data_IF_730868183487
#
_entry.id   IF_730868183487
#
_cell.length_a   1.000
_cell.length_b   1.000
_cell.length_c   1.000
_cell.angle_alpha   90.00
_cell.angle_beta   90.00
_cell.angle_gamma   90.00
#
_symmetry.space_group_name_H-M   'P 1'
#
loop_
_entity.id
_entity.type
_entity.pdbx_description
1 polymer ?
#
# COMPACT_ATOMS: atom_id res chain seq x y z
N UNK A 1 -6.53 2.03 -4.03
CA UNK A 1 -5.32 1.16 -3.54
C UNK A 1 -4.64 2.27 -2.96
N UNK A 2 -3.70 1.51 -1.46
CA UNK A 2 -3.31 2.66 -0.83
C UNK A 2 -1.87 1.70 -0.61
N UNK A 3 -1.04 2.51 -0.51
CA UNK A 3 0.39 2.49 -0.82
C UNK A 3 0.67 0.68 -1.43
N UNK A 4 0.60 0.70 -3.00
CA UNK A 4 0.94 -0.62 -3.43
C UNK A 4 2.19 -1.07 -3.60
N UNK A 5 2.36 -2.54 -3.50
CA UNK A 5 3.41 -3.37 -3.11
C UNK A 5 4.24 -2.61 -4.59
N UNK A 6 3.92 -2.45 -5.43
CA UNK A 6 4.72 -2.27 -7.32
C UNK A 6 4.96 -3.44 -8.05
N UNK A 7 5.96 -3.59 -8.33
CA UNK A 7 6.69 -4.22 -9.94
C UNK A 7 7.69 -5.00 -8.96
N UNK A 8 8.79 -4.44 -8.03
CA UNK A 8 9.50 -5.69 -7.70
C UNK A 8 9.81 -5.03 -6.60
N UNK A 9 10.81 -5.81 -5.85
CA UNK A 9 11.11 -6.10 -4.28
C UNK A 9 11.45 -4.38 -3.78
N UNK A 10 10.59 -4.69 -2.60
CA UNK A 10 10.77 -3.46 -1.77
C UNK A 10 11.85 -3.71 -0.58
N UNK A 11 12.29 -2.55 0.14
CA UNK A 11 13.05 -2.25 1.76
C UNK A 11 11.70 -3.18 2.52
N UNK A 12 10.91 -2.95 2.76
CA UNK A 12 9.78 -4.11 3.63
C UNK A 12 9.63 -5.44 3.15
N UNK A 13 9.91 -5.64 2.04
CA UNK A 13 10.11 -7.56 1.53
C UNK A 13 11.80 -7.81 1.47
N UNK A 14 12.77 -7.40 2.01
CA UNK A 14 14.10 -7.60 1.65
C UNK A 14 14.84 -7.51 2.90
N UNK A 15 15.53 -8.55 2.89
CA UNK A 15 15.86 -9.48 2.21
C UNK A 15 14.75 -10.47 2.16
N UNK A 16 14.07 -11.24 1.06
CA UNK A 16 12.95 -12.59 1.02
C UNK A 16 13.70 -13.43 2.03
N UNK A 17 14.88 -13.38 2.12
CA UNK A 17 15.26 -14.35 3.36
C UNK A 17 15.61 -14.48 4.27
N UNK A 18 15.31 -13.11 5.05
CA UNK A 18 15.38 -12.58 6.29
C UNK A 18 14.17 -12.85 6.72
N UNK A 19 12.69 -13.12 6.13
CA UNK A 19 11.44 -13.16 6.01
C UNK A 19 11.64 -14.83 6.10
N UNK A 20 11.98 -15.51 5.11
CA UNK A 20 12.08 -17.23 5.08
C UNK A 20 12.78 -17.70 6.88
N UNK A 21 13.98 -17.01 7.21
CA UNK A 21 14.58 -17.43 7.93
C UNK A 21 13.39 -17.44 9.54
N UNK A 22 12.62 -16.10 9.50
CA UNK A 22 11.92 -15.74 10.81
C UNK A 22 10.84 -16.75 10.62
N UNK A 23 9.78 -16.79 9.49
CA UNK A 23 8.89 -17.90 9.25
C UNK A 23 9.36 -19.59 9.82
N UNK A 24 10.59 -19.55 9.23
CA UNK A 24 10.96 -20.92 10.08
C UNK A 24 11.26 -20.96 11.40
N UNK A 25 12.16 -20.09 12.14
CA UNK A 25 12.42 -20.34 13.21
C UNK A 25 10.98 -20.19 14.00
N UNK A 26 9.92 -19.06 13.54
CA UNK A 26 8.87 -19.48 14.06
C UNK A 26 8.41 -20.86 14.43
N UNK A 27 8.50 -21.54 13.48
CA UNK A 27 8.24 -22.68 13.21
C UNK A 27 8.75 -23.86 14.29
N UNK A 28 9.99 -23.61 14.70
CA UNK A 28 11.19 -24.42 15.21
C UNK A 28 10.56 -23.86 16.82
N UNK A 29 10.34 -23.03 17.50
CA UNK A 29 10.08 -22.57 18.31
C UNK A 29 8.57 -22.48 19.34
N UNK A 30 8.62 -22.70 20.47
CA UNK A 30 7.17 -23.29 20.84
C UNK A 30 6.11 -22.06 20.61
N UNK A 31 5.03 -22.46 20.14
CA UNK A 31 4.64 -21.75 19.28
C UNK A 31 4.35 -19.77 20.53
N UNK A 32 3.84 -19.89 21.64
CA UNK A 32 3.74 -18.67 22.63
C UNK A 32 5.00 -18.14 22.47
N UNK A 33 5.81 -18.81 22.83
CA UNK A 33 7.54 -17.78 22.71
C UNK A 33 7.89 -17.21 20.91
N UNK A 34 7.21 -18.17 20.20
CA UNK A 34 7.81 -17.44 18.73
C UNK A 34 6.48 -16.39 17.89
N UNK A 35 5.62 -16.56 18.84
CA UNK A 35 4.11 -15.40 18.26
C UNK A 35 4.69 -14.09 19.38
N UNK A 36 5.03 -14.17 20.27
CA UNK A 36 5.66 -12.90 21.07
C UNK A 36 6.74 -12.12 20.45
N UNK A 37 7.88 -13.43 19.80
CA UNK A 37 9.11 -12.42 19.12
C UNK A 37 8.33 -11.84 17.86
N UNK A 38 7.73 -12.19 17.06
CA UNK A 38 6.93 -11.89 15.51
C UNK A 38 6.11 -10.79 16.04
N UNK A 39 5.52 -10.52 17.37
CA UNK A 39 4.74 -9.34 17.56
C UNK A 39 5.55 -8.28 17.82
N UNK A 40 6.85 -8.52 19.30
CA UNK A 40 7.76 -7.45 19.16
C UNK A 40 8.42 -6.73 18.34
N UNK A 41 8.69 -7.54 16.75
CA UNK A 41 9.62 -7.21 15.81
C UNK A 41 8.46 -6.83 15.30
N UNK A 42 7.49 -6.79 14.84
CA UNK A 42 6.77 -6.28 13.84
C UNK A 42 6.47 -4.54 14.66
N UNK A 43 5.79 -4.62 15.78
CA UNK A 43 5.81 -3.62 16.81
C UNK A 43 6.92 -2.08 17.03
N UNK A 44 7.75 -3.01 16.72
CA UNK A 44 9.42 -2.15 16.23
C UNK A 44 9.69 -1.33 15.38
N UNK A 45 8.79 -2.04 13.94
CA UNK A 45 8.80 -1.51 12.81
C UNK A 45 7.89 -0.88 12.47
N UNK A 46 6.51 -0.42 13.83
CA UNK A 46 5.30 0.42 13.68
C UNK A 46 3.72 0.03 13.25
N UNK A 47 4.12 -1.78 13.27
CA UNK A 47 3.14 -2.21 12.69
C UNK A 47 1.95 -2.02 13.74
N UNK A 48 0.56 -1.89 13.63
CA UNK A 48 -0.23 -1.82 14.34
C UNK A 48 -1.28 -3.18 14.33
N UNK A 49 -0.56 -4.23 15.31
CA UNK A 49 -1.28 -5.57 15.08
C UNK A 49 -1.25 -5.77 16.81
N UNK A 50 -2.29 -6.87 17.19
CA UNK A 50 -3.10 -6.94 17.87
C UNK A 50 -2.77 -8.31 18.97
N UNK A 51 -1.68 -9.34 17.84
CA UNK A 51 -1.11 -10.27 18.80
C UNK A 51 -0.12 -11.01 17.82
N UNK A 52 0.39 -12.15 18.47
CA UNK A 52 1.58 -12.45 17.59
C UNK A 52 0.96 -13.63 16.22
N UNK A 53 -0.21 -14.31 16.26
CA UNK A 53 -0.93 -14.83 15.27
C UNK A 53 -0.70 -13.76 13.95
N UNK A 54 -1.50 -12.53 14.24
CA UNK A 54 -1.52 -11.37 12.93
C UNK A 54 -0.18 -11.30 12.86
N UNK A 55 0.69 -10.71 13.57
CA UNK A 55 2.33 -10.87 13.53
C UNK A 55 2.80 -11.82 12.18
N UNK A 56 2.32 -12.88 12.82
CA UNK A 56 2.59 -14.28 11.78
C UNK A 56 2.09 -14.31 10.28
N UNK A 57 0.95 -14.17 10.64
CA UNK A 57 0.15 -13.80 9.30
C UNK A 57 0.62 -12.33 8.10
N UNK A 58 1.07 -11.61 9.18
CA UNK A 58 1.65 -10.32 8.05
C UNK A 58 2.90 -10.64 7.34
N UNK A 59 3.63 -11.60 8.15
CA UNK A 59 5.19 -11.83 7.61
C UNK A 59 4.94 -13.02 6.74
N UNK A 60 3.98 -13.74 6.61
CA UNK A 60 3.83 -14.54 5.57
C UNK A 60 3.02 -14.19 4.11
N UNK A 61 2.39 -13.58 4.35
CA UNK A 61 1.77 -12.59 3.75
C UNK A 61 2.34 -11.72 2.83
N UNK A 62 3.54 -11.19 3.14
CA UNK A 62 4.58 -10.24 2.59
C UNK A 62 5.54 -11.46 1.65
N UNK A 63 5.88 -12.65 2.66
CA UNK A 63 6.26 -13.82 1.67
C UNK A 63 5.33 -14.49 0.65
N UNK A 64 4.48 -14.35 0.39
CA UNK A 64 3.52 -15.01 -0.46
C UNK A 64 3.59 -13.56 -1.45
N UNK A 65 3.87 -12.62 -1.11
CA UNK A 65 3.31 -11.43 -2.06
C UNK A 65 3.81 -11.79 -3.86
N UNK A 66 3.30 -11.97 -4.49
CA UNK A 66 3.66 -12.62 -6.21
C UNK A 66 3.86 -11.10 -6.53
N UNK A 67 4.63 -10.17 -7.01
CA UNK A 67 5.08 -9.13 -6.81
C UNK A 67 5.24 -9.30 -9.14
N UNK A 68 5.43 -10.52 -9.16
CA UNK A 68 6.03 -10.83 -10.89
C UNK A 68 4.43 -10.42 -11.48
N UNK A 69 3.08 -11.29 -11.16
CA UNK A 69 1.95 -10.84 -11.05
C UNK A 69 1.05 -10.05 -10.78
N UNK A 70 1.80 -8.65 -10.35
CA UNK A 70 1.10 -7.65 -10.26
C UNK A 70 0.78 -6.98 -11.60
N UNK A 71 1.92 -6.82 -12.73
CA UNK A 71 1.56 -6.09 -14.15
C UNK A 71 0.20 -7.17 -14.41
N UNK A 72 0.25 -8.17 -14.47
CA UNK A 72 -0.70 -8.45 -15.20
C UNK A 72 -1.93 -8.28 -15.01
N UNK A 73 -2.06 -7.82 -13.12
CA UNK A 73 -3.62 -7.23 -12.93
C UNK A 73 -3.54 -6.07 -13.26
N UNK A 74 -2.42 -4.99 -13.56
CA UNK A 74 -2.18 -3.84 -13.66
C UNK A 74 -3.38 -3.58 -15.22
N UNK A 75 -2.27 -4.55 -16.28
CA UNK A 75 -3.31 -4.63 -17.38
C UNK A 75 -4.85 -5.25 -17.24
N UNK A 76 -5.26 -5.71 -16.94
CA UNK A 76 -6.30 -6.06 -16.55
C UNK A 76 -7.36 -4.91 -15.94
N UNK A 77 -6.37 -4.62 -15.23
CA UNK A 77 -7.59 -2.95 -14.61
C UNK A 77 -8.06 -2.27 -15.34
N UNK A 78 -7.06 -2.07 -16.49
CA UNK A 78 -6.70 -1.23 -17.67
C UNK A 78 -7.94 -1.74 -18.41
N UNK A 79 -8.21 -2.25 -19.09
CA UNK A 79 -9.05 -3.05 -19.71
C UNK A 79 -10.70 -3.06 -19.21
N UNK A 80 -10.45 -2.83 -17.75
CA UNK A 80 -12.13 -2.90 -17.34
C UNK A 80 -12.85 -1.53 -17.09
N UNK A 81 -14.25 -1.25 -16.80
CA UNK A 81 -14.79 -0.37 -16.64
C UNK A 81 -14.68 -0.25 -15.03
N UNK A 82 -13.38 0.07 -14.60
CA UNK A 82 -13.64 0.35 -13.30
C UNK A 82 -12.79 0.97 -12.72
N UNK A 83 -13.16 2.23 -11.69
CA UNK A 83 -12.56 3.77 -11.01
C UNK A 83 -11.23 3.02 -10.35
N UNK A 84 -10.13 4.01 -10.65
CA UNK A 84 -9.13 3.47 -9.79
C UNK A 84 -8.30 4.55 -9.51
N UNK A 85 -8.14 4.88 -7.90
CA UNK A 85 -7.79 5.55 -6.68
C UNK A 85 -6.40 5.14 -6.17
N UNK A 86 -5.25 5.96 -6.83
CA UNK A 86 -4.27 5.13 -5.37
C UNK A 86 -3.55 6.32 -4.72
N UNK A 87 -3.22 6.10 -3.44
CA UNK A 87 -2.57 6.72 -3.00
C UNK A 87 -1.09 6.76 -2.53
N UNK A 88 -0.40 7.44 -1.87
CA UNK A 88 1.05 6.80 -1.48
C UNK A 88 2.29 7.52 -1.29
N UNK A 89 2.67 7.64 0.26
CA UNK A 89 3.69 8.75 0.59
C UNK A 89 5.10 8.54 0.40
N UNK A 90 5.47 9.77 0.28
CA UNK A 90 7.09 9.85 -0.04
C UNK A 90 8.36 9.50 0.83
N UNK A 91 7.36 9.12 2.45
CA UNK A 91 8.43 8.82 3.41
C UNK A 91 8.09 7.27 3.75
N UNK A 92 7.76 6.77 3.12
CA UNK A 92 7.23 5.25 3.37
C UNK A 92 8.60 4.46 3.39
N UNK A 93 8.78 3.64 4.72
CA UNK A 93 9.81 3.23 5.03
C UNK A 93 9.80 1.54 4.32
N UNK A 94 8.33 1.40 3.52
CA UNK A 94 7.99 -0.28 3.70
C UNK A 94 8.54 0.19 2.20
N UNK A 95 8.29 0.67 1.48
CA UNK A 95 8.07 0.91 0.01
C UNK A 95 8.66 1.80 -0.45
N UNK A 96 9.69 1.90 -1.53
CA UNK A 96 10.45 3.24 -2.21
C UNK A 96 9.71 4.07 -3.27
N UNK A 97 9.13 5.07 -2.95
CA UNK A 97 8.76 6.04 -4.11
C UNK A 97 8.75 5.81 -5.21
N UNK A 98 10.02 5.36 -5.95
CA UNK A 98 10.49 4.96 -7.18
C UNK A 98 9.68 3.87 -7.75
N UNK A 99 9.73 2.95 -6.85
CA UNK A 99 9.43 1.63 -6.52
C UNK A 99 7.39 2.03 -7.24
N UNK A 100 6.91 2.60 -6.61
CA UNK A 100 5.15 2.77 -7.13
C UNK A 100 5.22 3.68 -8.28
N UNK A 101 6.13 4.89 -8.65
CA UNK A 101 6.09 5.47 -9.88
C UNK A 101 6.25 4.24 -10.83
N UNK A 102 7.24 3.36 -10.69
CA UNK A 102 7.53 2.69 -11.87
C UNK A 102 6.29 1.97 -12.12
N UNK A 103 5.44 1.35 -11.37
CA UNK A 103 4.06 0.70 -10.95
C UNK A 103 3.07 1.72 -12.05
N UNK A 104 3.48 3.07 -11.52
CA UNK A 104 1.99 3.91 -12.15
C UNK A 104 2.17 4.20 -13.89
N UNK A 105 3.37 3.74 -14.13
CA UNK A 105 3.72 4.19 -15.55
C UNK A 105 2.77 2.69 -16.37
N UNK A 106 2.43 1.85 -16.02
CA UNK A 106 1.57 0.51 -16.52
C UNK A 106 0.17 0.96 -16.33
N UNK A 107 0.10 1.51 -15.47
CA UNK A 107 -1.97 2.48 -15.27
C UNK A 107 -1.96 3.05 -16.09
N UNK A 108 -3.32 2.95 -17.52
CA UNK A 108 -3.18 4.16 -17.89
C UNK A 108 -5.33 5.05 -17.92
N UNK A 109 -4.54 6.12 -17.90
CA UNK A 109 -6.13 7.14 -18.05
C UNK A 109 -6.19 7.71 -16.45
N UNK A 110 -4.87 7.23 -15.48
CA UNK A 110 -4.89 7.75 -14.41
C UNK A 110 -4.52 9.71 -14.08
N UNK A 111 -5.25 10.33 -13.75
CA UNK A 111 -4.52 11.74 -13.40
C UNK A 111 -3.89 11.87 -12.11
N UNK A 112 -2.20 12.45 -12.25
CA UNK A 112 -1.49 12.21 -11.01
C UNK A 112 -1.38 13.80 -10.69
N UNK A 113 -1.41 13.21 -9.17
CA UNK A 113 -1.62 14.79 -8.41
C UNK A 113 0.08 14.13 -7.78
N UNK A 114 0.82 15.65 -6.83
CA UNK A 114 1.87 15.33 -6.97
C UNK A 114 2.18 16.72 -5.36
N UNK A 115 1.89 16.23 -4.58
CA UNK A 115 1.74 17.14 -3.27
C UNK A 115 3.27 17.34 -2.40
N UNK A 116 3.90 18.13 -2.22
CA UNK A 116 4.85 18.64 -1.06
C UNK A 116 4.21 18.22 0.33
N UNK A 117 3.35 18.40 0.74
CA UNK A 117 2.70 18.22 2.50
C UNK A 117 1.49 18.04 1.99
N UNK A 118 0.70 18.58 3.38
CA UNK A 118 -0.77 18.08 3.32
C UNK A 118 -1.52 18.48 2.08
N UNK A 119 -2.56 18.05 1.77
CA UNK A 119 -3.90 18.48 1.00
C UNK A 119 -4.76 19.15 1.41
N UNK A 120 -5.10 20.29 1.07
CA UNK A 120 -5.89 21.23 1.35
C UNK A 120 -7.33 20.96 1.02
N UNK A 121 -8.85 21.41 1.61
CA UNK A 121 -9.68 20.69 1.15
C UNK A 121 -10.40 21.43 -0.07
N UNK A 122 -9.71 22.38 -1.04
CA UNK A 122 -9.75 22.65 -2.08
C UNK A 122 -9.25 21.86 -3.13
N UNK A 123 -8.25 21.29 -3.43
CA UNK A 123 -7.78 20.24 -3.76
C UNK A 123 -8.20 18.93 -3.38
N UNK A 124 -8.55 18.32 -2.36
CA UNK A 124 -9.17 17.01 -2.50
C UNK A 124 -10.49 17.40 -2.92
N UNK A 125 -10.96 18.12 -2.99
CA UNK A 125 -12.41 18.49 -4.10
C UNK A 125 -12.15 18.31 -5.48
N UNK A 126 -10.46 18.98 -5.92
CA UNK A 126 -10.24 18.51 -7.40
C UNK A 126 -10.18 17.38 -7.74
N UNK A 127 -9.73 16.65 -6.78
CA UNK A 127 -8.99 15.33 -6.83
C UNK A 127 -10.54 14.38 -6.92
N UNK A 128 -11.13 14.73 -6.45
CA UNK A 128 -12.64 14.19 -6.35
C UNK A 128 -13.59 14.39 -7.51
N UNK A 129 -13.65 15.66 -8.02
CA UNK A 129 -14.23 16.03 -8.95
C UNK A 129 -13.46 14.96 -10.18
N UNK A 130 -11.99 15.27 -10.42
CA UNK A 130 -11.19 14.34 -11.45
C UNK A 130 -11.43 12.80 -11.41
N UNK A 131 -11.79 12.02 -10.52
CA UNK A 131 -12.17 11.26 -10.23
C UNK A 131 -13.52 10.37 -10.38
N UNK A 132 -14.19 11.40 -9.93
CA UNK A 132 -15.64 11.51 -10.97
C UNK A 132 -15.86 10.81 -12.52
N UNK A 133 -15.12 11.76 -13.16
CA UNK A 133 -15.66 11.73 -14.56
C UNK A 133 -14.09 11.57 -15.67
N UNK A 134 -13.49 10.67 -14.68
CA UNK A 134 -12.56 10.16 -15.62
C UNK A 134 -11.84 8.84 -14.94
N UNK A 135 -10.89 8.04 -15.43
CA UNK A 135 -10.85 6.13 -15.23
C UNK A 135 -9.88 6.53 -13.59
N UNK A 136 -9.78 7.51 -13.40
CA UNK A 136 -8.84 7.26 -11.58
C UNK A 136 -8.03 8.29 -11.84
N UNK A 137 -7.31 8.16 -10.64
CA UNK A 137 -6.29 9.40 -9.81
C UNK A 137 -4.93 8.71 -9.14
N UNK A 138 -4.26 9.32 -9.18
CA UNK A 138 -3.30 8.67 -8.40
C UNK A 138 -2.56 9.86 -6.94
N UNK A 139 -2.31 9.54 -5.88
CA UNK A 139 -1.86 10.97 -5.31
C UNK A 139 -0.79 10.58 -4.56
N UNK A 140 -0.06 11.52 -4.85
CA UNK A 140 1.20 11.10 -4.12
C UNK A 140 1.15 12.38 -3.33
N UNK A 141 2.16 12.27 -1.88
CA UNK A 141 1.76 13.31 -1.17
C UNK A 141 3.37 12.91 -0.19
N UNK A 142 4.60 14.02 -0.60
CA UNK A 142 5.89 13.95 -0.12
C UNK A 142 6.11 13.25 1.48
N UNK A 143 5.21 14.15 2.25
CA UNK A 143 5.84 14.33 3.49
C UNK A 143 4.84 13.09 4.28
N UNK A 144 4.29 11.99 3.37
CA UNK A 144 3.96 11.07 3.86
C UNK A 144 4.23 9.86 4.02
N UNK A 145 4.00 8.81 5.00
CA UNK A 145 4.75 7.98 5.41
C UNK A 145 3.84 6.46 4.67
N UNK A 146 4.18 4.88 5.35
CA UNK A 146 3.46 3.84 5.54
C UNK A 146 2.12 4.08 5.36
N UNK A 147 1.45 4.91 6.39
CA UNK A 147 -0.04 4.63 7.07
C UNK A 147 -0.89 5.72 6.26
N UNK A 148 -0.64 5.15 4.96
CA UNK A 148 -1.83 7.01 3.93
C UNK A 148 -3.38 6.23 4.26
N UNK A 149 -3.18 5.06 4.42
CA UNK A 149 -4.71 4.52 5.09
C UNK A 149 -5.46 5.64 6.49
N UNK A 150 -4.42 5.90 7.64
CA UNK A 150 -5.14 6.39 8.30
C UNK A 150 -5.14 8.14 7.72
N UNK A 151 -3.74 8.79 7.22
CA UNK A 151 -3.90 10.45 7.01
C UNK A 151 -4.51 10.81 5.73
N UNK A 152 -4.98 9.98 4.79
CA UNK A 152 -5.86 10.00 3.76
C UNK A 152 -6.87 9.09 3.72
N UNK A 153 -7.29 8.37 5.06
CA UNK A 153 -8.80 8.09 5.11
C UNK A 153 -10.14 8.94 4.98
N UNK A 154 -10.14 10.26 5.13
CA UNK A 154 -11.12 11.19 4.53
C UNK A 154 -11.25 11.16 3.00
N UNK A 155 -10.29 11.13 2.19
CA UNK A 155 -9.95 10.96 0.92
C UNK A 155 -10.45 10.56 -0.10
N UNK A 156 -10.01 8.80 0.74
CA UNK A 156 -10.40 7.23 0.40
C UNK A 156 -11.99 7.48 0.33
N UNK A 157 -12.68 7.88 1.46
CA UNK A 157 -14.21 7.31 2.03
C UNK A 157 -14.60 8.45 0.91
N UNK A 158 -14.59 9.84 0.86
CA UNK A 158 -15.28 10.22 -0.07
C UNK A 158 -14.95 9.94 -1.04
N UNK A 159 -14.33 9.08 -1.73
CA UNK A 159 -13.72 8.67 -3.17
C UNK A 159 -14.78 8.08 -3.80
N UNK A 160 -14.44 6.74 -2.52
CA UNK A 160 -15.91 5.80 -2.26
C UNK A 160 -17.18 6.15 -2.62
N UNK A 161 -17.54 7.07 -1.40
CA UNK A 161 -19.43 8.19 -2.12
C UNK A 161 -19.37 8.51 -3.08
N UNK A 162 -18.00 9.02 -3.94
CA UNK A 162 -18.24 9.88 -4.83
C UNK A 162 -19.02 9.00 -5.98
N UNK A 163 -18.47 7.61 -5.65
CA UNK A 163 -18.91 6.19 -6.83
C UNK A 163 -20.25 6.09 -6.58
N UNK A 164 -20.80 6.25 -5.55
CA UNK A 164 -22.12 5.56 -4.84
C UNK A 164 -23.63 6.74 -4.97
N UNK A 165 -23.03 7.26 -5.07
CA UNK A 165 -24.35 8.90 -5.04
C UNK A 165 -24.03 8.80 -6.88
N UNK A 166 -25.66 8.45 -7.26
CA UNK A 166 -25.63 8.78 -8.72
C UNK A 166 -26.65 9.73 -8.51
#
# INVERSE_FOLDING_TARGET
MINPTGLRIHKGSRPKGKLESLNYMHKQLPKKVGDKIMYNLLKTVGFKIQDGEEAVAVIRTIQKCDLEKQLEYILKLNEMPTKTMITFGGRDHLIEKEIIFEALQKYQGLKHFDFKADITDSEKQEILNIFKNHKGTSVFVARDNHFQNKKRADLLADGVKSMLIH
#
